data_IF_044974671779
#
_entry.id   IF_044974671779
#
_cell.length_a   1.000
_cell.length_b   1.000
_cell.length_c   1.000
_cell.angle_alpha   90.00
_cell.angle_beta   90.00
_cell.angle_gamma   90.00
#
_symmetry.space_group_name_H-M   'P 1'
#
loop_
_entity.id
_entity.type
_entity.pdbx_description
1 polymer ?
#
# COMPACT_ATOMS: atom_id res chain seq x y z
N UNK A 1 56.56 -4.97 19.37
CA UNK A 1 55.88 -5.24 18.16
C UNK A 1 54.20 -4.71 18.11
N UNK A 2 53.49 -3.47 17.42
CA UNK A 2 52.43 -3.91 17.06
C UNK A 2 51.85 -4.12 15.87
N UNK A 3 50.71 -5.41 15.62
CA UNK A 3 50.08 -5.29 14.47
C UNK A 3 48.74 -4.89 14.92
N UNK A 4 48.53 -3.54 14.19
CA UNK A 4 47.01 -2.99 13.92
C UNK A 4 46.85 -3.26 12.46
N UNK A 5 46.33 -4.32 12.37
CA UNK A 5 45.40 -5.13 11.03
C UNK A 5 44.17 -4.52 10.68
N UNK A 6 44.11 -3.19 9.92
CA UNK A 6 42.86 -2.43 10.18
C UNK A 6 42.35 -2.51 8.60
N UNK A 7 41.50 -3.88 9.01
CA UNK A 7 41.07 -4.59 7.86
C UNK A 7 39.83 -3.40 7.67
N UNK A 8 39.78 -3.02 6.08
CA UNK A 8 39.08 -2.33 5.13
C UNK A 8 37.39 -2.97 5.91
N UNK A 9 36.38 -2.39 6.82
CA UNK A 9 35.18 -2.41 6.27
C UNK A 9 34.94 -2.22 5.46
N UNK A 10 34.00 -2.90 4.36
CA UNK A 10 33.50 -2.33 3.25
C UNK A 10 31.98 -1.40 3.69
N UNK A 11 32.25 -0.26 3.22
CA UNK A 11 30.89 0.79 3.58
C UNK A 11 29.92 0.18 2.88
N UNK A 12 28.97 0.15 4.17
CA UNK A 12 27.76 -0.90 4.29
C UNK A 12 26.61 -0.15 2.67
N UNK A 13 26.37 -1.37 2.09
CA UNK A 13 25.74 -1.03 0.40
C UNK A 13 24.44 0.61 1.04
N UNK A 14 24.30 1.25 -0.07
CA UNK A 14 23.52 2.52 0.57
C UNK A 14 22.16 1.67 0.26
N UNK A 15 21.25 2.30 1.41
CA UNK A 15 19.68 1.98 1.11
C UNK A 15 19.18 2.70 0.15
N UNK A 16 18.77 1.66 -0.90
CA UNK A 16 17.69 2.58 -2.00
C UNK A 16 16.60 2.55 -1.40
N UNK A 17 16.47 3.72 -0.82
CA UNK A 17 15.11 4.78 -0.63
C UNK A 17 13.67 4.73 -1.36
N UNK A 18 13.99 3.78 -2.93
CA UNK A 18 13.22 3.80 -3.81
C UNK A 18 12.18 2.65 -4.29
N UNK A 19 13.38 1.31 -4.08
CA UNK A 19 12.90 0.09 -3.96
C UNK A 19 11.80 0.22 -3.33
N UNK A 20 10.36 -0.41 -3.83
CA UNK A 20 9.01 -0.83 -3.60
C UNK A 20 9.07 -2.45 -3.10
N UNK A 21 8.84 -2.58 -2.01
CA UNK A 21 9.14 -3.99 -1.44
C UNK A 21 7.80 -5.14 -2.38
N UNK A 22 8.12 -6.29 -2.30
CA UNK A 22 7.18 -7.21 -2.86
C UNK A 22 5.58 -7.55 -2.20
N UNK A 23 4.95 -7.35 -2.64
CA UNK A 23 3.78 -7.99 -2.19
C UNK A 23 3.67 -9.38 -1.97
N UNK A 24 3.43 -9.81 -0.88
CA UNK A 24 3.74 -11.30 -0.95
C UNK A 24 2.27 -12.23 -0.60
N UNK A 25 1.46 -11.28 0.01
CA UNK A 25 -0.15 -11.98 -0.09
C UNK A 25 -1.06 -10.25 -0.29
N UNK A 26 -2.38 -10.49 -0.42
CA UNK A 26 -3.53 -9.51 -0.32
C UNK A 26 -4.41 -10.45 -0.19
N UNK A 27 -5.33 -9.93 1.05
CA UNK A 27 -6.67 -9.69 1.41
C UNK A 27 -7.79 -8.85 1.21
N UNK A 28 -8.35 -9.04 0.40
CA UNK A 28 -9.47 -8.16 -0.03
C UNK A 28 -11.22 -8.19 0.16
N UNK A 29 -11.46 -7.02 1.38
CA UNK A 29 -12.80 -7.45 1.88
C UNK A 29 -13.98 -5.91 1.55
N UNK A 30 -14.79 -6.44 2.28
CA UNK A 30 -15.96 -5.69 2.03
C UNK A 30 -15.83 -4.28 3.89
N UNK A 31 -15.78 -3.55 3.80
CA UNK A 31 -15.79 -3.35 5.30
C UNK A 31 -16.50 -2.26 5.77
N UNK A 32 -17.46 -1.92 6.86
CA UNK A 32 -18.36 -1.01 7.57
C UNK A 32 -18.05 -0.67 8.88
N UNK A 33 -17.61 0.62 8.42
CA UNK A 33 -16.85 1.52 9.63
C UNK A 33 -18.35 1.93 10.32
N UNK A 34 -17.72 1.43 11.98
CA UNK A 34 -18.29 1.11 13.32
C UNK A 34 -19.06 3.03 13.62
N UNK A 35 -18.23 3.91 13.10
CA UNK A 35 -18.38 5.00 12.40
C UNK A 35 -18.48 5.90 11.21
N UNK A 36 -19.40 6.58 10.48
CA UNK A 36 -18.88 6.98 9.14
C UNK A 36 -17.81 7.69 9.03
N UNK A 37 -16.77 7.39 8.51
CA UNK A 37 -15.65 8.21 8.23
C UNK A 37 -15.63 8.97 6.98
N UNK A 38 -15.09 10.42 7.25
CA UNK A 38 -14.54 11.39 5.92
C UNK A 38 -13.85 11.23 4.74
N UNK A 39 -13.92 11.29 3.79
CA UNK A 39 -12.82 11.46 2.92
C UNK A 39 -12.72 12.12 1.80
N UNK A 40 -12.11 12.85 1.42
CA UNK A 40 -12.08 14.18 0.56
C UNK A 40 -11.55 13.49 -0.64
N UNK A 41 -12.45 13.77 -1.83
CA UNK A 41 -12.33 12.94 -3.06
C UNK A 41 -12.74 14.21 -3.98
N UNK A 42 -11.63 14.52 -4.77
CA UNK A 42 -11.59 15.16 -5.76
C UNK A 42 -12.30 16.67 -5.42
N UNK A 43 -11.57 17.05 -4.32
CA UNK A 43 -11.64 18.30 -3.42
C UNK A 43 -13.24 18.38 -2.93
N UNK A 44 -14.08 16.84 -2.72
CA UNK A 44 -15.13 17.49 -2.00
C UNK A 44 -15.02 16.19 -0.68
N UNK A 45 -15.63 16.82 0.40
CA UNK A 45 -15.83 15.94 1.37
C UNK A 45 -16.62 14.75 0.99
N UNK A 46 -16.61 13.57 1.32
CA UNK A 46 -17.84 12.60 1.27
C UNK A 46 -18.01 12.39 2.74
N UNK A 47 -18.87 11.83 3.44
CA UNK A 47 -19.12 10.68 4.61
C UNK A 47 -19.30 9.39 3.85
N UNK A 48 -18.43 8.10 4.19
CA UNK A 48 -18.82 6.87 4.10
C UNK A 48 -18.83 6.28 5.08
N UNK A 49 -20.04 4.63 5.31
CA UNK A 49 -19.94 4.17 5.96
C UNK A 49 -19.41 2.98 5.47
N UNK A 50 -19.16 2.37 4.23
CA UNK A 50 -18.60 1.09 3.60
C UNK A 50 -17.48 1.23 2.71
N UNK A 51 -16.36 0.65 2.47
CA UNK A 51 -15.51 0.80 1.58
C UNK A 51 -15.06 -0.56 1.13
N UNK A 52 -14.68 -0.61 -0.16
CA UNK A 52 -13.91 -1.80 -0.36
C UNK A 52 -12.30 -1.59 0.52
N UNK A 53 -11.38 -2.06 0.90
CA UNK A 53 -9.92 -2.73 1.99
C UNK A 53 -9.38 -3.97 1.42
N UNK A 54 -8.12 -3.74 0.60
CA UNK A 54 -7.26 -4.30 0.56
C UNK A 54 -6.20 -4.12 1.54
N UNK A 55 -5.90 -5.47 2.55
CA UNK A 55 -5.28 -5.64 3.41
C UNK A 55 -3.70 -6.26 2.52
N UNK A 56 -2.68 -5.67 2.25
CA UNK A 56 -1.16 -6.20 1.50
C UNK A 56 -0.22 -6.85 2.74
N UNK A 57 0.46 -7.68 2.26
CA UNK A 57 1.54 -8.29 2.89
C UNK A 57 2.75 -7.75 2.16
N UNK A 58 3.99 -7.87 2.61
CA UNK A 58 5.15 -7.41 2.43
C UNK A 58 6.32 -8.05 2.17
N UNK A 59 7.22 -8.31 1.78
CA UNK A 59 8.44 -8.86 1.53
C UNK A 59 9.14 -8.67 2.66
N UNK A 60 9.60 -6.85 2.98
CA UNK A 60 9.98 -6.53 3.82
C UNK A 60 9.08 -5.15 4.19
N UNK A 61 9.44 -3.95 5.29
CA UNK A 61 8.92 -2.88 5.50
C UNK A 61 9.12 -1.85 4.35
N UNK A 62 8.23 -0.66 4.02
CA UNK A 62 7.97 0.05 3.50
C UNK A 62 9.46 1.30 4.23
N UNK A 63 10.44 1.45 3.17
CA UNK A 63 11.72 2.21 3.90
C UNK A 63 10.68 3.70 3.93
N UNK A 64 10.88 4.01 5.13
CA UNK A 64 10.44 5.37 5.55
C UNK A 64 10.64 6.85 4.76
N UNK A 65 9.98 7.08 3.83
CA UNK A 65 9.99 8.07 2.58
C UNK A 65 8.79 9.19 3.84
N UNK A 66 8.91 10.58 2.91
CA UNK A 66 8.05 11.63 3.23
C UNK A 66 6.84 11.18 2.36
N UNK A 67 6.80 10.42 1.80
CA UNK A 67 5.72 10.11 0.83
C UNK A 67 5.30 9.03 1.07
N UNK A 68 3.77 8.83 1.09
CA UNK A 68 4.05 7.51 1.08
C UNK A 68 3.60 6.53 -0.20
N UNK A 69 3.07 4.95 0.59
CA UNK A 69 2.60 4.10 -0.66
C UNK A 69 1.49 4.53 -1.00
N UNK A 70 1.50 4.23 -2.79
CA UNK A 70 0.02 3.98 -2.93
C UNK A 70 -0.14 2.50 -3.86
N UNK A 71 -1.43 2.16 -3.69
CA UNK A 71 -1.92 0.94 -4.38
C UNK A 71 -2.77 1.00 -5.69
N UNK A 72 -2.14 1.02 -6.96
CA UNK A 72 -3.16 1.17 -7.92
C UNK A 72 -4.04 -0.38 -8.66
N UNK A 73 -5.02 0.11 -8.38
CA UNK A 73 -5.98 -1.27 -9.09
C UNK A 73 -6.64 -0.36 -10.05
N UNK A 74 -6.09 -1.11 -11.79
CA UNK A 74 -5.87 -0.41 -12.65
C UNK A 74 -5.30 0.59 -12.99
N UNK A 75 -6.40 2.26 -13.18
CA UNK A 75 -5.82 3.18 -13.24
C UNK A 75 -6.51 4.14 -11.81
N UNK A 76 -7.20 3.00 -10.69
CA UNK A 76 -7.74 4.01 -9.07
C UNK A 76 -6.95 4.12 -8.62
N UNK A 77 -6.27 4.95 -8.13
CA UNK A 77 -5.14 5.12 -7.20
C UNK A 77 -5.88 4.91 -5.94
N UNK A 78 -5.41 4.07 -4.44
CA UNK A 78 -5.51 4.26 -3.85
C UNK A 78 -4.27 4.98 -2.80
N UNK A 79 -4.98 5.69 -2.32
CA UNK A 79 -3.49 6.69 -1.39
C UNK A 79 -3.89 6.51 -0.08
N UNK A 80 -5.12 6.31 0.68
CA UNK A 80 -5.20 5.67 2.04
C UNK A 80 -4.61 4.80 2.48
N UNK A 81 -3.14 4.80 2.83
CA UNK A 81 -2.94 3.60 3.41
C UNK A 81 -2.98 3.77 5.11
N UNK A 82 -2.85 2.97 5.41
CA UNK A 82 -2.79 2.63 7.51
C UNK A 82 -1.92 1.84 7.73
N UNK A 83 -0.87 1.67 8.27
CA UNK A 83 -0.04 0.86 8.39
C UNK A 83 -0.03 -0.23 10.08
N UNK A 84 -0.42 -1.61 9.63
CA UNK A 84 -1.36 -2.38 10.75
C UNK A 84 0.21 -2.92 10.85
N UNK A 85 1.15 -2.70 11.38
CA UNK A 85 2.43 -3.11 11.49
C UNK A 85 3.62 -2.96 10.63
N UNK A 86 4.66 -3.56 10.72
CA UNK A 86 6.49 -3.82 10.19
C UNK A 86 6.03 -3.85 8.59
N UNK A 87 4.81 -5.21 8.26
CA UNK A 87 4.96 -5.60 6.46
C UNK A 87 3.04 -5.75 6.03
N UNK A 88 2.12 -4.85 7.06
CA UNK A 88 0.78 -5.22 7.00
C UNK A 88 0.16 -3.59 6.52
N UNK A 89 -0.17 -3.45 5.45
CA UNK A 89 -0.76 -1.98 4.70
C UNK A 89 -2.31 -2.23 4.52
N UNK A 90 -2.84 -1.27 5.28
CA UNK A 90 -4.50 -1.24 4.47
C UNK A 90 -4.61 -0.28 3.72
N UNK A 91 -4.86 -0.76 2.70
CA UNK A 91 -5.56 0.73 1.35
C UNK A 91 -6.96 0.69 1.32
N UNK A 92 -7.67 1.86 1.26
CA UNK A 92 -9.21 1.89 1.06
C UNK A 92 -9.40 2.27 -0.18
N UNK A 93 -10.19 1.83 -0.73
CA UNK A 93 -10.84 2.44 -1.99
C UNK A 93 -12.43 2.85 -1.67
N UNK A 94 -12.86 4.48 -1.36
CA UNK A 94 -13.46 5.11 -0.88
C UNK A 94 -14.67 5.39 -2.33
N UNK A 95 -14.09 5.08 -3.41
CA UNK A 95 -15.18 5.03 -4.42
C UNK A 95 -14.88 3.57 -5.23
N UNK A 96 -15.49 2.62 -4.60
CA UNK A 96 -15.24 1.23 -4.69
C UNK A 96 -16.36 0.96 -6.46
N UNK A 97 -17.05 1.45 -6.50
CA UNK A 97 -17.84 1.89 -8.05
C UNK A 97 -16.80 2.11 -9.19
N UNK A 98 -15.53 2.51 -8.74
CA UNK A 98 -14.34 2.88 -10.01
C UNK A 98 -13.71 1.63 -10.05
N UNK A 99 -13.45 0.29 -8.94
CA UNK A 99 -13.07 -0.45 -9.64
C UNK A 99 -13.52 -1.76 -10.12
N UNK A 100 -12.53 -2.58 -11.87
CA UNK A 100 -13.25 -3.21 -12.59
C UNK A 100 -12.70 -4.65 -12.58
N UNK A 101 -13.51 -5.46 -11.85
CA UNK A 101 -12.79 -6.71 -11.95
C UNK A 101 -11.65 -7.38 -13.17
N UNK A 102 -10.82 -7.71 -12.16
CA UNK A 102 -9.93 -8.65 -13.39
C UNK A 102 -8.79 -7.46 -13.49
N UNK A 103 -8.94 -6.29 -12.93
CA UNK A 103 -7.83 -4.82 -13.22
C UNK A 103 -6.87 -5.62 -12.45
N UNK A 104 -5.44 -5.38 -12.87
CA UNK A 104 -4.25 -5.76 -12.14
C UNK A 104 -3.87 -4.56 -11.30
N UNK A 105 -3.17 -5.33 -10.17
CA UNK A 105 -2.74 -4.57 -9.26
C UNK A 105 -1.42 -3.95 -9.11
N UNK A 106 -0.71 -2.60 -8.75
CA UNK A 106 0.57 -2.28 -9.01
C UNK A 106 0.83 -1.32 -7.64
N UNK A 107 2.09 -1.47 -7.37
CA UNK A 107 2.76 -0.29 -6.07
C UNK A 107 3.16 0.34 -6.77
N UNK A 108 3.17 1.17 -6.31
CA UNK A 108 3.54 2.76 -6.70
C UNK A 108 4.64 3.52 -5.18
N UNK A 109 4.91 4.83 -5.37
CA UNK A 109 5.21 5.71 -4.69
C UNK A 109 4.07 7.20 -4.49
N UNK A 110 3.48 8.02 -3.53
CA UNK A 110 2.99 8.67 -3.99
C UNK A 110 3.64 10.55 -4.66
N UNK A 111 3.99 9.60 -5.99
CA UNK A 111 4.67 10.97 -7.10
C UNK A 111 3.95 11.52 -8.38
N UNK A 112 3.49 12.78 -8.37
CA UNK A 112 3.15 13.07 -9.78
C UNK A 112 3.03 12.39 -10.95
N UNK A 113 3.96 11.17 -11.54
CA UNK A 113 4.35 10.33 -11.95
C UNK A 113 5.41 9.13 -11.62
N UNK A 114 4.43 7.80 -10.99
CA UNK A 114 5.32 7.19 -10.40
C UNK A 114 5.45 5.82 -10.56
N UNK A 115 6.62 5.30 -10.73
CA UNK A 115 6.72 3.85 -11.73
C UNK A 115 6.15 2.58 -10.83
N UNK A 116 5.35 2.55 -11.77
CA UNK A 116 4.44 1.75 -11.05
C UNK A 116 4.90 0.12 -11.23
N UNK A 117 5.05 -0.25 -9.87
CA UNK A 117 5.94 -2.00 -10.00
C UNK A 117 5.00 -2.74 -10.41
N UNK A 118 4.75 -3.87 -10.72
CA UNK A 118 3.67 -4.51 -11.34
C UNK A 118 3.86 -5.36 -10.03
N UNK A 119 2.73 -6.45 -9.84
CA UNK A 119 2.29 -7.40 -8.99
C UNK A 119 1.72 -8.89 -9.56
N UNK A 120 1.53 -9.41 -8.98
CA UNK A 120 1.28 -11.26 -9.07
C UNK A 120 -0.42 -11.01 -9.16
N UNK A 121 -1.07 -9.80 -8.85
CA UNK A 121 -2.33 -9.71 -8.31
C UNK A 121 -3.17 -8.86 -9.33
N UNK A 122 -4.61 -9.44 -9.16
CA UNK A 122 -5.83 -8.93 -9.96
C UNK A 122 -6.60 -8.64 -8.45
N UNK A 123 -7.49 -7.37 -8.66
CA UNK A 123 -8.88 -7.06 -8.25
C UNK A 123 -10.07 -8.34 -8.39
N UNK A 124 -10.30 -8.67 -7.44
CA UNK A 124 -11.58 -9.60 -7.59
C UNK A 124 -12.64 -9.08 -6.16
N UNK A 125 -13.70 -8.40 -6.56
CA UNK A 125 -14.42 -8.22 -6.00
C UNK A 125 -14.84 -9.19 -4.65
N UNK A 126 -14.72 -8.58 -3.56
CA UNK A 126 -15.06 -9.23 -2.20
C UNK A 126 -16.23 -9.91 -1.99
N UNK A 127 -16.66 -11.50 -1.96
CA UNK A 127 -18.01 -11.67 -1.20
C UNK A 127 -18.62 -11.74 0.24
N UNK A 128 -17.24 -11.51 0.91
CA UNK A 128 -17.65 -10.75 2.52
C UNK A 128 -17.62 -9.78 3.25
N UNK A 129 -18.45 -9.64 3.63
CA UNK A 129 -18.64 -8.09 4.82
C UNK A 129 -18.06 -8.38 6.00
N UNK A 130 -17.22 -7.21 6.51
CA UNK A 130 -16.64 -7.28 8.09
C UNK A 130 -17.13 -6.00 8.18
N UNK A 131 -17.01 -6.14 9.46
CA UNK A 131 -17.26 -5.09 10.37
C UNK A 131 -15.85 -4.26 10.47
N UNK A 132 -15.32 -2.94 10.70
CA UNK A 132 -13.81 -2.53 11.03
C UNK A 132 -14.05 -2.26 12.36
N UNK A 133 -12.74 -2.93 12.76
CA UNK A 133 -12.62 -3.25 14.78
C UNK A 133 -12.32 -1.83 15.01
#
# INVERSE_FOLDING_TARGET
MSIDSGGRVKPPKPLDLWRLPEITDISIYRIRFKRPRRFTILGKDRVISETIAFTIFTSEPFVIRALGPVLFVGDTALTVAEGEGDRRYRFLAPEPQRLKTGSPIFLAWNTSDPPRKATRFKYEPPSAVLEDQ
#
